data_IF_723729310356
#
_entry.id   IF_723729310356
#
_cell.length_a   1.000
_cell.length_b   1.000
_cell.length_c   1.000
_cell.angle_alpha   90.00
_cell.angle_beta   90.00
_cell.angle_gamma   90.00
#
_symmetry.space_group_name_H-M   'P 1'
#
loop_
_entity.id
_entity.type
_entity.pdbx_description
1 polymer ?
#
# COMPACT_ATOMS: atom_id res chain seq x y z
N UNK A 1 29.97 2.39 2.05
CA UNK A 1 28.57 0.98 1.93
C UNK A 1 29.34 0.26 3.12
N UNK A 2 28.62 -0.38 4.02
CA UNK A 2 28.15 -1.79 5.01
C UNK A 2 27.55 -2.80 4.07
N UNK A 3 29.03 -3.77 4.06
CA UNK A 3 28.63 -4.90 2.78
C UNK A 3 28.08 -5.66 4.18
N UNK A 4 26.79 -5.65 4.78
CA UNK A 4 25.78 -6.68 4.90
C UNK A 4 25.83 -8.05 4.65
N UNK A 5 26.78 -8.95 4.29
CA UNK A 5 26.90 -10.90 4.36
C UNK A 5 25.29 -11.64 4.79
N UNK A 6 24.98 -11.82 4.53
CA UNK A 6 23.49 -12.48 5.07
C UNK A 6 23.62 -13.13 6.72
N UNK A 7 24.83 -14.12 6.66
CA UNK A 7 24.94 -14.90 7.60
C UNK A 7 25.36 -14.18 8.78
N UNK A 8 26.02 -13.03 8.46
CA UNK A 8 26.50 -11.78 9.58
C UNK A 8 25.08 -11.01 10.22
N UNK A 9 24.51 -10.07 8.85
CA UNK A 9 23.15 -9.95 9.71
C UNK A 9 21.90 -11.28 10.07
N UNK A 10 22.00 -12.47 10.12
CA UNK A 10 21.08 -13.35 10.78
C UNK A 10 22.13 -13.76 12.26
N UNK A 11 23.14 -13.82 12.51
CA UNK A 11 23.96 -13.85 13.52
C UNK A 11 23.40 -12.39 14.58
N UNK A 12 23.34 -10.75 13.48
CA UNK A 12 23.29 -9.95 14.32
C UNK A 12 21.96 -9.88 14.85
N UNK A 13 20.88 -10.17 14.36
CA UNK A 13 19.63 -10.11 15.17
C UNK A 13 19.22 -11.17 16.39
N UNK A 14 20.17 -12.82 16.00
CA UNK A 14 20.31 -13.39 16.94
C UNK A 14 20.91 -13.02 18.50
N UNK A 15 21.76 -11.99 18.18
CA UNK A 15 22.38 -11.30 19.18
C UNK A 15 21.93 -10.56 20.27
N UNK A 16 20.37 -10.68 19.80
CA UNK A 16 19.78 -9.17 20.07
C UNK A 16 18.36 -9.45 20.21
N UNK A 17 18.11 -10.38 21.57
CA UNK A 17 16.94 -11.24 21.62
C UNK A 17 15.83 -10.45 22.14
N UNK A 18 15.96 -9.12 22.65
CA UNK A 18 15.01 -8.14 23.24
C UNK A 18 14.93 -7.18 22.49
N UNK A 19 15.07 -7.49 20.33
CA UNK A 19 14.78 -6.53 19.30
C UNK A 19 13.56 -6.05 19.22
N UNK A 20 13.01 -5.03 19.34
CA UNK A 20 11.31 -4.63 19.15
C UNK A 20 11.39 -3.65 17.88
N UNK A 21 12.51 -3.15 17.55
CA UNK A 21 12.49 -1.99 16.60
C UNK A 21 13.54 -2.49 15.63
N UNK A 22 13.59 -2.49 14.53
CA UNK A 22 14.64 -2.84 13.05
C UNK A 22 14.27 -2.16 12.00
N UNK A 23 15.13 -1.34 12.24
CA UNK A 23 15.29 -0.23 10.52
C UNK A 23 16.37 -0.78 9.95
N UNK A 24 16.43 -0.56 8.91
CA UNK A 24 17.58 -1.21 8.13
C UNK A 24 17.36 0.10 6.34
N UNK A 25 18.55 0.33 5.80
CA UNK A 25 18.35 1.61 5.33
C UNK A 25 19.37 1.67 4.49
N UNK A 26 18.91 1.89 2.92
CA UNK A 26 20.15 2.13 2.03
C UNK A 26 20.90 0.27 1.95
N UNK A 27 20.09 -0.61 2.19
CA UNK A 27 20.57 -1.76 2.25
C UNK A 27 20.51 -2.27 0.95
N UNK A 28 21.40 -2.59 -0.29
CA UNK A 28 21.86 -3.20 -1.46
C UNK A 28 22.17 -3.85 -1.61
N UNK A 29 22.51 -5.40 -0.90
CA UNK A 29 22.93 -6.24 -0.83
C UNK A 29 22.70 -7.74 -0.30
N UNK A 30 21.23 -8.15 0.08
CA UNK A 30 20.38 -8.90 0.01
C UNK A 30 20.23 -9.56 -1.17
N UNK A 31 20.74 -11.09 -0.65
CA UNK A 31 19.91 -12.28 -1.51
C UNK A 31 18.48 -12.64 -1.45
N UNK A 32 18.79 -12.77 0.22
CA UNK A 32 17.32 -12.97 1.13
C UNK A 32 17.32 -12.41 2.45
N UNK A 33 16.13 -11.42 2.31
CA UNK A 33 16.01 -10.75 3.70
C UNK A 33 15.83 -11.87 5.18
N UNK A 34 16.02 -12.34 5.83
CA UNK A 34 15.59 -13.52 6.46
C UNK A 34 15.68 -12.59 8.01
N UNK A 35 14.18 -12.94 8.69
CA UNK A 35 14.37 -12.11 10.17
C UNK A 35 13.31 -13.13 10.76
N UNK A 36 14.38 -13.20 12.07
CA UNK A 36 13.91 -14.31 13.18
C UNK A 36 14.26 -13.38 14.38
N UNK A 37 13.00 -13.37 14.88
CA UNK A 37 13.09 -12.26 16.12
C UNK A 37 12.22 -12.18 16.93
N UNK A 38 11.73 -12.99 17.99
CA UNK A 38 10.78 -13.13 18.47
C UNK A 38 10.02 -11.94 19.17
N UNK A 39 10.76 -10.91 19.61
CA UNK A 39 10.10 -9.79 19.97
C UNK A 39 10.11 -8.70 19.10
N UNK A 40 10.43 -8.25 17.73
CA UNK A 40 10.23 -7.80 16.65
C UNK A 40 8.73 -7.19 16.46
N UNK A 41 8.64 -5.88 16.73
CA UNK A 41 7.11 -5.55 16.53
C UNK A 41 7.34 -4.63 15.35
N UNK A 42 7.96 -4.06 14.80
CA UNK A 42 8.26 -3.11 14.24
C UNK A 42 9.75 -3.45 13.18
N UNK A 43 9.22 -3.60 11.96
CA UNK A 43 10.16 -3.25 10.71
C UNK A 43 10.12 -1.80 9.80
N UNK A 44 11.28 -1.60 9.47
CA UNK A 44 11.58 -1.02 8.39
C UNK A 44 12.90 -1.19 7.31
N UNK A 45 12.56 -1.52 6.45
CA UNK A 45 13.70 -1.78 5.28
C UNK A 45 13.48 -0.71 4.22
N UNK A 46 14.72 -0.14 3.87
CA UNK A 46 14.67 0.50 2.89
C UNK A 46 16.09 -0.19 2.04
N UNK A 47 15.86 -0.46 0.69
CA UNK A 47 17.02 -1.35 -0.03
C UNK A 47 16.43 -2.46 -1.09
N UNK A 48 17.23 -3.64 -1.68
CA UNK A 48 17.25 -4.22 -2.77
C UNK A 48 16.86 -5.90 -1.54
N UNK A 49 16.10 -6.28 -2.36
CA UNK A 49 16.41 -8.14 -1.54
C UNK A 49 15.46 -8.78 -3.22
N UNK A 50 15.91 -10.02 -3.24
CA UNK A 50 15.62 -11.18 -3.80
C UNK A 50 14.64 -11.59 -3.44
N UNK A 51 14.40 -12.07 -2.49
CA UNK A 51 13.50 -12.99 -1.26
C UNK A 51 13.50 -12.13 0.03
N UNK A 52 12.16 -12.99 1.08
CA UNK A 52 11.86 -12.45 2.35
C UNK A 52 11.68 -13.46 3.33
N UNK A 53 11.70 -13.77 4.30
CA UNK A 53 11.53 -14.84 5.16
C UNK A 53 11.17 -14.47 6.50
N UNK A 54 9.73 -14.65 7.03
CA UNK A 54 9.81 -14.33 8.35
C UNK A 54 9.55 -15.46 9.07
N UNK A 55 11.21 -16.20 10.20
CA UNK A 55 10.16 -17.21 10.94
C UNK A 55 10.16 -17.32 12.17
N UNK A 56 10.67 -16.27 13.02
CA UNK A 56 9.89 -16.57 14.35
C UNK A 56 9.59 -14.68 14.72
N UNK A 57 8.39 -14.82 14.21
CA UNK A 57 7.99 -12.93 14.07
C UNK A 57 6.45 -12.50 14.48
N UNK A 58 6.04 -13.81 16.07
CA UNK A 58 4.79 -13.23 16.25
C UNK A 58 4.15 -12.83 16.72
N UNK A 59 5.22 -11.30 17.03
CA UNK A 59 4.93 -9.88 17.65
C UNK A 59 5.06 -8.53 16.63
N UNK A 60 5.61 -9.45 15.36
CA UNK A 60 5.34 -8.41 14.19
C UNK A 60 4.34 -7.73 13.68
N UNK A 61 4.45 -6.32 14.06
CA UNK A 61 2.49 -5.75 13.87
C UNK A 61 3.06 -4.93 12.86
N UNK A 62 3.86 -4.36 12.54
CA UNK A 62 4.55 -2.87 11.65
C UNK A 62 5.11 -3.53 10.60
N UNK A 63 5.25 -3.02 9.58
CA UNK A 63 6.02 -3.82 8.39
C UNK A 63 6.09 -2.39 7.24
N UNK A 64 7.38 -1.77 7.10
CA UNK A 64 7.54 -0.89 5.98
C UNK A 64 8.78 -1.57 5.08
N UNK A 65 8.44 -1.34 3.92
CA UNK A 65 9.71 -2.28 2.67
C UNK A 65 9.25 -0.95 1.43
N UNK A 66 10.63 -0.24 1.47
CA UNK A 66 10.67 0.42 0.28
C UNK A 66 12.10 0.34 -0.52
N UNK A 67 12.23 0.88 -1.49
CA UNK A 67 13.14 0.31 -2.41
C UNK A 67 14.33 1.40 -3.39
N UNK A 68 15.00 1.50 -2.92
CA UNK A 68 16.23 2.03 -3.90
C UNK A 68 15.92 2.41 -5.26
N UNK A 69 15.37 3.30 -6.00
CA UNK A 69 14.45 3.63 -6.97
C UNK A 69 15.41 2.66 -8.78
N UNK A 70 16.76 2.43 -8.29
CA UNK A 70 18.04 2.48 -9.47
C UNK A 70 18.08 0.83 -10.11
N UNK A 71 17.72 -0.16 -8.59
CA UNK A 71 18.42 -1.50 -8.73
C UNK A 71 16.94 -2.16 -8.96
N UNK A 72 15.71 -1.86 -9.04
CA UNK A 72 14.82 -2.96 -8.83
C UNK A 72 14.42 -3.46 -10.37
N UNK A 73 15.07 -3.05 -11.81
CA UNK A 73 14.29 -3.37 -12.91
C UNK A 73 14.78 -4.44 -13.49
N UNK A 74 14.61 -5.82 -12.71
CA UNK A 74 14.88 -7.05 -13.11
C UNK A 74 13.96 -8.10 -12.88
N UNK A 75 12.61 -8.56 -13.44
CA UNK A 75 12.30 -9.55 -13.81
C UNK A 75 11.75 -10.76 -12.60
N UNK A 76 11.85 -10.45 -11.55
CA UNK A 76 11.70 -11.14 -10.57
C UNK A 76 10.01 -11.02 -9.92
N UNK A 77 9.13 -12.75 -9.96
CA UNK A 77 8.31 -13.17 -9.55
C UNK A 77 8.21 -12.27 -7.73
N UNK A 78 8.78 -11.44 -7.38
CA UNK A 78 9.42 -11.18 -6.18
C UNK A 78 7.64 -11.24 -5.55
N UNK A 79 6.89 -10.15 -6.06
CA UNK A 79 5.86 -9.65 -5.69
C UNK A 79 5.11 -10.79 -4.58
N UNK A 80 4.25 -12.32 -4.96
CA UNK A 80 3.88 -13.02 -4.50
C UNK A 80 3.78 -13.26 -3.37
N UNK A 81 5.31 -13.97 -3.31
CA UNK A 81 6.33 -14.19 -2.27
C UNK A 81 6.42 -13.40 -1.02
N UNK A 82 6.44 -12.39 -1.43
CA UNK A 82 6.41 -10.63 -0.51
C UNK A 82 5.21 -11.46 0.20
N UNK A 83 3.87 -11.12 -0.32
CA UNK A 83 2.76 -10.98 0.23
C UNK A 83 2.12 -12.15 0.87
N UNK A 84 2.68 -13.29 0.32
CA UNK A 84 2.53 -15.04 0.87
C UNK A 84 3.45 -14.90 2.16
N UNK A 85 4.30 -13.99 2.43
CA UNK A 85 4.93 -14.55 3.68
C UNK A 85 4.75 -13.69 4.60
N UNK A 86 4.13 -12.00 4.26
CA UNK A 86 3.32 -10.92 5.01
C UNK A 86 2.20 -11.84 5.74
N UNK A 87 1.40 -12.50 4.81
CA UNK A 87 -0.19 -12.78 5.03
C UNK A 87 0.11 -14.21 6.10
N UNK A 88 1.53 -14.95 6.48
CA UNK A 88 1.76 -15.29 7.24
C UNK A 88 1.80 -14.56 8.94
N UNK A 89 2.02 -14.23 8.80
CA UNK A 89 2.35 -13.07 10.38
C UNK A 89 1.27 -13.08 10.99
N UNK A 90 1.51 -13.52 12.45
CA UNK A 90 -0.13 -13.44 12.90
C UNK A 90 -0.75 -11.97 13.64
N UNK A 91 0.46 -10.68 13.34
CA UNK A 91 0.18 -9.60 14.45
C UNK A 91 0.40 -8.69 13.62
N UNK A 92 0.48 -8.94 12.29
CA UNK A 92 0.66 -7.76 10.99
C UNK A 92 -0.91 -6.98 10.81
N UNK A 93 -0.54 -5.53 11.96
CA UNK A 93 -2.03 -4.76 11.65
C UNK A 93 -1.40 -3.93 10.10
N UNK A 94 -0.59 -3.56 10.45
CA UNK A 94 0.35 -2.63 9.40
C UNK A 94 0.97 -2.38 8.64
N UNK A 95 0.79 -2.06 7.60
CA UNK A 95 1.79 -2.92 6.56
C UNK A 95 2.10 -1.24 5.30
N UNK A 96 3.14 -0.97 4.92
CA UNK A 96 3.62 -0.01 4.16
C UNK A 96 4.44 -0.46 3.07
N UNK A 97 3.80 -0.55 1.60
CA UNK A 97 4.87 -0.93 0.57
C UNK A 97 4.85 0.51 -0.42
N UNK A 98 5.82 0.53 -1.02
CA UNK A 98 5.89 1.17 -2.35
C UNK A 98 5.10 0.10 -3.67
N UNK A 99 3.96 0.85 -3.92
CA UNK A 99 2.86 0.14 -5.20
C UNK A 99 3.64 -0.30 -5.96
N UNK A 100 4.37 -0.06 -7.21
CA UNK A 100 5.14 -1.12 -8.10
C UNK A 100 6.02 -2.12 -7.44
N UNK A 101 5.98 -2.55 -6.02
CA UNK A 101 6.30 -3.77 -6.15
C UNK A 101 5.03 -4.64 -6.29
N UNK A 102 4.23 -3.98 -6.25
CA UNK A 102 2.76 -5.32 -6.62
C UNK A 102 2.51 -5.90 -8.38
N UNK A 103 3.46 -4.87 -9.14
CA UNK A 103 2.91 -5.35 -10.10
C UNK A 103 2.98 -6.65 -10.90
N UNK A 104 4.06 -7.39 -10.30
CA UNK A 104 4.05 -8.84 -10.79
C UNK A 104 2.64 -9.59 -10.23
N UNK A 105 1.83 -9.03 -9.59
CA UNK A 105 0.54 -9.33 -9.31
C UNK A 105 0.14 -10.11 -10.06
N UNK A 106 -0.58 -9.39 -11.01
CA UNK A 106 -1.34 -9.38 -12.30
C UNK A 106 -1.50 -11.14 -12.45
N UNK A 107 -0.39 -12.18 -12.38
CA UNK A 107 -0.50 -13.17 -12.82
C UNK A 107 -1.49 -13.93 -11.71
N UNK A 108 -1.22 -13.25 -10.13
CA UNK A 108 -1.74 -14.08 -9.46
C UNK A 108 -3.47 -13.52 -8.67
N UNK A 109 -3.96 -13.38 -9.86
CA UNK A 109 -5.22 -13.03 -9.58
C UNK A 109 -6.11 -11.58 -9.61
N UNK A 110 -5.13 -10.40 -10.18
CA UNK A 110 -5.27 -9.10 -9.97
C UNK A 110 -6.59 -8.97 -11.27
N UNK A 111 -7.78 -7.88 -11.31
CA UNK A 111 -7.62 -6.96 -9.82
C UNK A 111 -8.49 -7.86 -8.90
N UNK A 112 -9.08 -9.18 -8.80
CA UNK A 112 -9.82 -9.91 -8.08
C UNK A 112 -9.25 -9.59 -6.91
N UNK A 113 -8.84 -11.13 -6.23
CA UNK A 113 -8.24 -11.44 -4.77
C UNK A 113 -6.74 -12.57 -4.91
N UNK A 114 -6.26 -12.22 -4.38
CA UNK A 114 -5.20 -13.24 -4.31
C UNK A 114 -5.02 -14.62 -3.63
N UNK A 115 -5.05 -15.60 -3.72
CA UNK A 115 -5.07 -16.60 -3.41
C UNK A 115 -4.73 -16.83 -1.81
N UNK A 116 -3.83 -15.55 -1.03
CA UNK A 116 -4.04 -15.48 0.13
C UNK A 116 -4.72 -14.66 0.33
N UNK A 117 -4.95 -14.21 1.93
CA UNK A 117 -5.65 -13.34 2.80
C UNK A 117 -5.17 -12.45 3.59
N UNK A 118 -5.21 -11.52 3.87
CA UNK A 118 -4.16 -10.39 4.77
C UNK A 118 -4.99 -10.16 5.73
N UNK A 119 -5.65 -11.23 6.71
CA UNK A 119 -7.01 -11.14 7.64
C UNK A 119 -6.22 -10.84 8.78
N UNK A 120 -5.30 -10.14 9.34
CA UNK A 120 -4.71 -9.04 10.42
C UNK A 120 -4.67 -7.58 10.22
N UNK A 121 -4.67 -7.22 8.37
CA UNK A 121 -4.15 -6.11 8.29
C UNK A 121 -5.70 -5.44 8.41
N UNK A 122 -5.25 -4.07 9.10
CA UNK A 122 -5.93 -3.13 9.16
C UNK A 122 -5.16 -1.60 8.78
N UNK A 123 -4.28 -1.49 8.61
CA UNK A 123 -3.87 -0.12 8.03
C UNK A 123 -2.71 -0.39 6.55
N UNK A 124 -2.97 -0.04 5.92
CA UNK A 124 -2.37 -0.26 4.29
C UNK A 124 -1.86 1.09 4.01
N UNK A 125 -0.63 1.57 3.72
CA UNK A 125 -0.23 2.13 3.10
C UNK A 125 0.89 1.55 1.49
N UNK A 126 0.04 2.98 0.61
CA UNK A 126 0.66 2.55 -0.56
C UNK A 126 1.31 3.67 -1.17
N UNK A 127 2.94 3.76 -1.11
CA UNK A 127 3.30 4.85 -1.95
C UNK A 127 3.88 5.31 -3.21
N UNK A 128 4.28 5.85 -3.17
CA UNK A 128 4.74 6.23 -5.25
C UNK A 128 3.82 5.48 -5.89
N UNK A 129 2.51 5.70 -5.79
CA UNK A 129 1.75 5.13 -6.92
C UNK A 129 1.06 5.76 -8.16
N UNK A 130 1.80 5.37 -9.03
CA UNK A 130 1.48 5.54 -10.43
C UNK A 130 -0.12 5.61 -10.48
N UNK A 131 -0.62 6.48 -10.96
CA UNK A 131 -2.42 6.46 -11.64
C UNK A 131 -2.38 6.70 -13.19
N UNK A 132 -0.80 6.41 -13.69
CA UNK A 132 -0.66 6.14 -15.35
C UNK A 132 -0.96 4.49 -15.65
N UNK A 133 -0.41 3.40 -14.55
CA UNK A 133 -0.04 1.98 -15.23
C UNK A 133 -1.66 1.46 -14.40
N UNK A 134 -2.04 0.84 -15.83
CA UNK A 134 -2.94 -0.09 -15.27
C UNK A 134 -3.05 -1.21 -14.22
N UNK A 135 -1.36 -2.17 -14.36
CA UNK A 135 -0.76 -2.66 -13.84
C UNK A 135 -0.67 -2.94 -12.24
N UNK A 136 -0.08 -1.31 -11.68
CA UNK A 136 0.00 -1.02 -10.98
C UNK A 136 -1.34 -0.88 -10.05
N UNK A 137 -2.44 -0.12 -10.56
CA UNK A 137 -3.59 0.09 -9.65
C UNK A 137 -4.40 -1.39 -9.58
N UNK A 138 -4.26 -2.40 -10.73
CA UNK A 138 -5.13 -3.40 -10.78
C UNK A 138 -4.08 -4.36 -9.44
N UNK A 139 -3.03 -4.70 -8.95
CA UNK A 139 -2.39 -5.38 -8.09
C UNK A 139 -2.66 -4.49 -7.13
N UNK A 140 -2.57 -3.05 -6.68
CA UNK A 140 -3.15 -2.45 -5.66
C UNK A 140 -4.87 -2.80 -5.21
N UNK A 141 -5.59 -2.87 -6.08
CA UNK A 141 -6.94 -2.85 -5.73
C UNK A 141 -7.17 -4.84 -5.10
N UNK A 142 -6.18 -5.76 -6.10
CA UNK A 142 -5.82 -7.05 -5.79
C UNK A 142 -5.66 -7.51 -4.49
N UNK A 143 -4.65 -6.80 -3.66
CA UNK A 143 -4.15 -6.36 -2.17
C UNK A 143 -5.01 -6.11 -1.43
N UNK A 144 -5.98 -4.76 -1.68
CA UNK A 144 -7.12 -4.16 -1.05
C UNK A 144 -8.17 -5.39 -0.90
N UNK A 145 -8.39 -5.55 -1.83
CA UNK A 145 -9.41 -6.76 -2.15
C UNK A 145 -9.00 -8.37 -1.20
N UNK A 146 -7.56 -8.21 -1.09
CA UNK A 146 -7.49 -9.30 -0.35
C UNK A 146 -7.28 -9.17 1.11
N UNK A 147 -7.59 -8.02 1.89
CA UNK A 147 -7.22 -7.33 2.78
C UNK A 147 -8.93 -6.98 3.82
N UNK A 148 -9.49 -7.87 4.04
CA UNK A 148 -10.94 -8.12 4.55
C UNK A 148 -11.02 -7.61 5.81
N UNK A 149 -10.27 -7.24 6.77
CA UNK A 149 -10.36 -6.15 7.89
C UNK A 149 -9.38 -4.68 7.83
N UNK A 150 -9.33 -4.68 6.59
CA UNK A 150 -8.71 -2.92 6.04
C UNK A 150 -9.48 -2.31 6.63
N UNK A 151 -9.62 -0.87 7.58
CA UNK A 151 -9.60 0.07 8.05
C UNK A 151 -9.33 1.20 8.06
N UNK A 152 -8.47 1.21 7.45
CA UNK A 152 -7.55 2.69 6.93
C UNK A 152 -7.11 2.03 5.72
N UNK A 153 -6.55 3.25 4.62
CA UNK A 153 -6.33 3.15 3.49
C UNK A 153 -5.47 4.44 3.22
N UNK A 154 -4.00 4.57 3.05
CA UNK A 154 -3.49 5.45 2.87
C UNK A 154 -2.67 5.25 1.57
N UNK A 155 -3.06 6.38 0.70
CA UNK A 155 -2.18 6.09 -0.91
C UNK A 155 -1.09 7.75 -1.54
N UNK A 156 -0.22 7.86 -0.77
CA UNK A 156 0.93 8.46 -1.68
C UNK A 156 0.81 8.56 -3.15
N UNK A 157 -0.19 9.47 -3.92
CA UNK A 157 0.06 9.16 -5.76
C UNK A 157 1.13 10.09 -5.89
N UNK A 158 1.56 9.66 -7.04
CA UNK A 158 2.84 9.81 -8.14
C UNK A 158 2.40 10.25 -9.30
N UNK A 159 2.01 11.22 -10.27
CA UNK A 159 1.26 10.91 -11.68
C UNK A 159 1.79 12.34 -11.92
N UNK A 160 2.14 12.14 -13.20
CA UNK A 160 2.64 13.42 -14.42
C UNK A 160 1.55 13.32 -15.57
N UNK A 161 1.09 12.25 -16.25
CA UNK A 161 0.27 11.86 -17.53
C UNK A 161 -1.12 11.55 -16.99
N UNK A 162 -2.03 11.85 -18.22
CA UNK A 162 -3.26 10.77 -18.16
C UNK A 162 -3.28 10.16 -19.11
N UNK A 163 -3.65 8.69 -18.27
CA UNK A 163 -3.74 7.55 -18.95
C UNK A 163 -5.35 7.54 -19.51
N UNK A 164 -5.78 7.42 -19.97
CA UNK A 164 -7.12 7.33 -20.41
C UNK A 164 -7.29 5.55 -20.28
N UNK A 165 -6.81 4.60 -20.13
CA UNK A 165 -6.92 3.55 -20.20
C UNK A 165 -6.92 2.96 -18.77
N UNK A 166 -6.31 3.72 -18.09
CA UNK A 166 -6.47 3.54 -16.52
C UNK A 166 -7.55 4.27 -15.93
N UNK A 167 -8.08 4.94 -16.60
CA UNK A 167 -9.97 5.50 -16.10
C UNK A 167 -10.95 4.53 -16.59
N UNK A 168 -10.88 4.10 -17.56
CA UNK A 168 -11.12 2.85 -18.48
C UNK A 168 -11.48 1.83 -17.38
N UNK A 169 -10.17 1.21 -17.47
CA UNK A 169 -9.93 0.30 -16.58
C UNK A 169 -10.99 0.20 -14.59
N UNK A 170 -11.03 1.61 -15.00
CA UNK A 170 -11.41 1.63 -13.05
C UNK A 170 -12.87 1.57 -13.27
N UNK A 171 -13.43 2.34 -13.73
CA UNK A 171 -15.07 2.34 -14.78
C UNK A 171 -15.66 0.63 -15.10
N UNK A 172 -14.60 0.17 -15.43
CA UNK A 172 -15.09 -1.47 -15.60
C UNK A 172 -15.01 -2.23 -14.21
N UNK A 173 -14.61 -1.76 -13.71
CA UNK A 173 -14.51 -2.83 -12.10
C UNK A 173 -16.01 -2.84 -11.26
N UNK A 174 -15.94 -3.86 -11.29
CA UNK A 174 -17.75 -4.07 -10.66
C UNK A 174 -17.52 -4.07 -8.72
N UNK A 175 -18.21 -3.06 -8.78
CA UNK A 175 -18.62 -3.63 -7.15
C UNK A 175 -18.97 -4.82 -6.51
N UNK A 176 -17.90 -5.74 -5.89
CA UNK A 176 -18.25 -7.08 -5.11
C UNK A 176 -19.03 -6.55 -4.10
N UNK A 177 -20.56 -7.10 -4.09
CA UNK A 177 -20.75 -7.34 -2.88
C UNK A 177 -20.49 -7.73 -1.50
N UNK A 178 -20.21 -6.55 -0.71
CA UNK A 178 -18.91 -7.29 0.61
C UNK A 178 -18.15 -6.86 0.20
N UNK A 179 -17.41 -6.37 -0.16
CA UNK A 179 -15.60 -5.59 -0.41
C UNK A 179 -16.08 -4.61 0.34
N UNK A 180 -14.63 -4.07 0.88
CA UNK A 180 -14.59 -2.84 1.80
C UNK A 180 -14.97 -2.79 2.87
N UNK A 181 -16.16 -3.37 3.72
CA UNK A 181 -16.84 -3.08 4.47
C UNK A 181 -16.46 -2.45 5.86
N UNK A 182 -15.50 -3.12 5.83
CA UNK A 182 -14.73 -2.50 7.12
C UNK A 182 -13.71 -1.33 6.99
N UNK A 183 -13.56 -0.82 5.99
CA UNK A 183 -12.85 0.38 5.40
C UNK A 183 -13.59 1.77 5.93
N UNK A 184 -12.87 2.61 7.38
CA UNK A 184 -13.47 3.66 7.45
C UNK A 184 -12.87 4.66 7.01
N UNK A 185 -11.34 4.49 6.73
CA UNK A 185 -10.46 5.77 6.40
C UNK A 185 -9.97 5.66 5.64
N UNK A 186 -9.84 6.38 4.29
CA UNK A 186 -9.03 6.83 3.39
C UNK A 186 -8.48 8.39 3.44
N UNK A 187 -7.14 8.04 3.55
CA UNK A 187 -6.25 9.57 2.87
C UNK A 187 -4.76 9.40 1.72
N UNK A 188 -5.55 9.84 0.86
CA UNK A 188 -5.25 10.54 -0.35
C UNK A 188 -4.11 11.76 -0.49
N UNK A 189 -2.71 11.27 -0.94
CA UNK A 189 -1.85 12.60 -0.55
C UNK A 189 -1.03 12.58 -2.08
N UNK A 190 -0.58 13.99 -2.10
CA UNK A 190 -0.37 14.37 -3.95
C UNK A 190 -1.10 14.03 -4.54
N UNK A 191 -2.20 14.22 -4.67
CA UNK A 191 -3.68 13.85 -5.25
C UNK A 191 -3.92 15.54 -6.30
N UNK A 192 -3.88 15.06 -8.00
CA UNK A 192 -3.77 15.92 -9.18
C UNK A 192 -5.00 16.28 -9.50
N UNK A 193 -6.21 15.55 -9.16
CA UNK A 193 -7.17 15.98 -9.94
C UNK A 193 -7.89 15.15 -11.45
N UNK A 194 -6.81 13.99 -11.93
CA UNK A 194 -6.77 13.75 -12.64
C UNK A 194 -8.11 12.43 -12.86
N UNK A 195 -8.48 11.90 -13.91
CA UNK A 195 -9.81 11.12 -14.68
C UNK A 195 -9.51 9.90 -13.54
N UNK A 196 -7.98 9.02 -13.37
CA UNK A 196 -7.54 7.68 -13.25
C UNK A 196 -7.66 8.06 -11.61
N UNK A 197 -7.41 9.39 -10.92
CA UNK A 197 -7.27 9.47 -9.58
C UNK A 197 -8.66 9.48 -9.08
N UNK A 198 -9.86 10.47 -9.79
CA UNK A 198 -10.86 10.70 -9.37
C UNK A 198 -11.88 9.27 -9.87
N UNK A 199 -11.58 8.79 -11.05
CA UNK A 199 -12.16 7.04 -11.21
C UNK A 199 -11.74 6.02 -9.94
N UNK A 200 -10.83 6.32 -9.59
CA UNK A 200 -10.47 5.21 -8.27
C UNK A 200 -11.15 5.78 -6.86
N UNK A 201 -11.51 6.61 -6.61
CA UNK A 201 -12.24 7.92 -5.60
C UNK A 201 -13.24 7.32 -5.63
N UNK A 202 -14.10 7.41 -7.03
CA UNK A 202 -15.37 7.00 -7.20
C UNK A 202 -15.89 5.72 -6.74
N UNK A 203 -14.75 4.72 -7.79
CA UNK A 203 -14.87 3.16 -6.80
C UNK A 203 -14.51 3.03 -5.44
N UNK A 204 -13.72 4.02 -4.88
CA UNK A 204 -13.82 3.60 -3.49
C UNK A 204 -15.01 4.02 -2.70
N UNK A 205 -15.92 5.11 -2.86
CA UNK A 205 -17.03 5.68 -2.25
C UNK A 205 -17.83 5.06 -2.55
N UNK A 206 -18.27 4.13 -3.91
CA UNK A 206 -18.83 3.10 -3.91
C UNK A 206 -19.00 1.76 -3.70
N UNK A 207 -17.88 1.52 -3.35
CA UNK A 207 -17.57 0.30 -2.33
C UNK A 207 -17.68 0.49 -0.76
N UNK A 208 -17.36 1.17 -0.66
CA UNK A 208 -16.53 1.15 0.75
C UNK A 208 -17.71 1.63 1.85
N UNK A 209 -18.93 0.42 2.22
CA UNK A 209 -20.12 0.85 2.75
C UNK A 209 -20.04 0.96 4.53
N UNK A 210 -18.66 1.24 5.15
CA UNK A 210 -18.37 1.73 6.14
C UNK A 210 -18.05 2.89 6.40
N UNK A 211 -17.20 3.70 5.08
CA UNK A 211 -16.45 4.78 5.55
C UNK A 211 -16.82 6.03 6.08
N UNK A 212 -16.10 6.29 6.73
CA UNK A 212 -16.49 7.58 7.67
C UNK A 212 -15.48 9.05 6.87
N UNK A 213 -14.53 9.00 6.88
CA UNK A 213 -13.40 9.84 6.40
C UNK A 213 -12.85 9.62 4.93
N UNK A 214 -12.65 10.34 4.10
CA UNK A 214 -11.51 10.61 2.47
C UNK A 214 -11.23 11.69 3.44
N UNK A 215 -9.82 11.76 3.24
CA UNK A 215 -9.15 12.95 3.49
C UNK A 215 -7.96 12.95 1.88
N UNK A 216 -8.37 14.13 1.44
CA UNK A 216 -7.23 14.37 0.30
C UNK A 216 -6.83 15.87 0.22
N UNK A 217 -5.48 15.34 0.22
CA UNK A 217 -4.05 16.44 0.37
C UNK A 217 -3.72 16.63 -0.97
N UNK A 218 -4.59 17.66 -2.11
CA UNK A 218 -3.80 18.14 -3.34
C UNK A 218 -2.77 18.36 -3.58
N UNK A 219 -2.30 18.22 -4.63
CA UNK A 219 -0.84 18.71 -5.31
C UNK A 219 -0.31 19.91 -5.45
N UNK A 220 0.29 20.12 -4.43
CA UNK A 220 0.75 21.76 -4.71
C UNK A 220 1.02 22.49 -5.97
N UNK A 221 1.59 21.63 -6.81
CA UNK A 221 2.30 21.57 -8.28
C UNK A 221 1.14 21.31 -9.26
N UNK A 222 -0.13 20.97 -9.11
CA UNK A 222 -0.80 20.90 -9.79
C UNK A 222 -2.52 21.68 -9.84
N UNK A 223 -2.57 22.35 -8.66
CA UNK A 223 -3.84 23.22 -8.53
C UNK A 223 -3.12 24.34 -7.87
N UNK A 224 -4.30 25.31 -8.47
CA UNK A 224 -3.80 27.25 -8.68
C UNK A 224 -4.56 27.50 -7.69
N UNK A 225 -5.97 26.48 -7.13
CA UNK A 225 -6.75 26.75 -5.83
C UNK A 225 -6.73 26.52 -4.85
N UNK A 226 -5.78 25.17 -4.50
CA UNK A 226 -5.57 24.57 -3.48
C UNK A 226 -6.26 23.44 -3.16
N UNK A 227 -6.80 23.20 -4.30
CA UNK A 227 -7.47 21.54 -4.59
C UNK A 227 -9.16 22.28 -4.39
N UNK A 228 -9.41 23.18 -4.17
CA UNK A 228 -10.77 23.20 -3.75
C UNK A 228 -12.03 22.91 -4.57
N UNK A 229 -11.67 23.49 -6.13
CA UNK A 229 -12.38 22.63 -7.22
C UNK A 229 -12.61 21.26 -7.15
N UNK A 230 -11.84 20.37 -6.94
CA UNK A 230 -11.73 19.04 -7.18
C UNK A 230 -12.17 18.59 -6.17
N UNK A 231 -12.14 19.08 -5.01
CA UNK A 231 -12.91 18.74 -3.28
C UNK A 231 -14.34 19.15 -3.31
N UNK A 232 -15.23 20.40 -4.10
CA UNK A 232 -15.88 20.35 -4.26
C UNK A 232 -16.47 19.29 -5.35
N UNK A 233 -16.15 19.26 -6.59
CA UNK A 233 -16.32 17.74 -7.13
C UNK A 233 -16.52 16.62 -6.54
N UNK A 234 -15.76 16.02 -5.60
CA UNK A 234 -15.54 14.91 -5.07
C UNK A 234 -16.79 15.27 -4.36
N UNK A 235 -17.03 15.97 -3.64
CA UNK A 235 -18.33 16.64 -2.99
C UNK A 235 -19.54 15.33 -3.54
N UNK A 236 -19.45 15.90 -4.80
CA UNK A 236 -21.17 15.37 -5.48
C UNK A 236 -21.34 14.17 -5.57
N UNK A 237 -20.08 13.34 -5.50
CA UNK A 237 -20.13 11.51 -5.55
C UNK A 237 -20.62 10.78 -5.02
N UNK A 238 -21.77 9.66 -5.45
CA UNK A 238 -23.05 9.10 -4.83
C UNK A 238 -21.76 8.13 -4.02
N UNK A 239 -22.30 7.99 -2.44
CA UNK A 239 -21.46 7.60 -1.43
C UNK A 239 -22.15 5.94 -1.34
N UNK A 240 -22.12 5.05 -0.93
CA UNK A 240 -22.07 3.61 -0.03
C UNK A 240 -22.20 3.75 0.99
N UNK A 241 -21.59 4.49 2.10
CA UNK A 241 -21.97 5.08 3.38
C UNK A 241 -22.48 6.45 3.44
N UNK A 242 -23.28 6.77 4.23
CA UNK A 242 -23.99 8.16 3.95
C UNK A 242 -23.64 8.68 5.45
N UNK A 243 -22.50 8.01 6.03
CA UNK A 243 -21.25 8.80 6.83
C UNK A 243 -20.00 9.25 6.29
N UNK A 244 -20.11 8.73 4.99
CA UNK A 244 -18.41 9.28 4.71
C UNK A 244 -18.00 10.76 3.94
N UNK A 245 -17.52 11.24 4.29
CA UNK A 245 -17.06 12.59 4.52
C UNK A 245 -16.07 12.78 3.64
N UNK A 246 -15.64 13.76 2.61
CA UNK A 246 -14.39 14.55 2.44
C UNK A 246 -14.22 15.83 2.50
N UNK A 247 -12.88 15.53 3.22
CA UNK A 247 -12.65 16.80 3.44
C UNK A 247 -10.77 17.07 3.16
N UNK A 248 -10.52 18.13 3.07
CA UNK A 248 -8.88 18.39 2.83
C UNK A 248 -8.31 17.98 3.75
N UNK A 249 -7.07 17.59 4.10
CA UNK A 249 -6.41 16.97 5.05
C UNK A 249 -5.60 18.04 6.00
N UNK A 250 -5.21 19.08 5.00
CA UNK A 250 -4.39 20.25 5.39
C UNK A 250 -5.28 21.20 6.31
N UNK A 251 -7.09 20.69 6.52
CA UNK A 251 -7.45 21.70 7.50
C UNK A 251 -7.32 21.01 8.96
N UNK A 252 -6.81 19.57 9.01
CA UNK A 252 -6.86 18.58 10.03
C UNK A 252 -5.18 19.30 10.98
N UNK A 253 -5.21 20.28 11.23
CA UNK A 253 -4.33 20.91 11.74
C UNK A 253 -4.17 20.30 13.62
N UNK A 254 -3.06 19.82 13.91
CA UNK A 254 -2.16 19.37 14.84
C UNK A 254 -3.30 18.81 15.82
#
# INVERSE_FOLDING_TARGET
>A
MLNFVPETFANFIASCPNLERLRLMDCTSFDCLEINASKLKFLEFHGVFKSVSFKNCPSLAEVKISFSSMDFKTGNRFSFDLIKSLSSLPALEELHLQAYVLEDLTEFGAPKKLPVAMKTLKTLHLSDMYFEKTEEISCSLCLIRSSPNLQKLKITAFTFDVVEAVAEFLRAQKISDGSLTQLKTVDMQLFSGIESEMEFVKYLLASATALEEMAITPHAGSVSDGGESILNELKQFPRASPKAEIINSEKKGW
#
